data_IF_996207378456
#
_entry.id   IF_996207378456
#
_cell.length_a   1.000
_cell.length_b   1.000
_cell.length_c   1.000
_cell.angle_alpha   90.00
_cell.angle_beta   90.00
_cell.angle_gamma   90.00
#
_symmetry.space_group_name_H-M   'P 1'
#
loop_
_entity.id
_entity.type
_entity.pdbx_description
1 polymer ?
#
# COMPACT_ATOMS: atom_id res chain seq x y z
N UNK A 1 29.68 21.08 -2.46
CA UNK A 1 28.56 20.24 -3.03
C UNK A 1 28.15 19.12 -2.32
N UNK A 2 26.73 19.53 -1.63
CA UNK A 2 25.78 18.27 -1.07
C UNK A 2 25.62 17.64 -2.69
N UNK A 3 24.92 16.33 -2.01
CA UNK A 3 24.15 15.46 -2.75
C UNK A 3 22.30 16.04 -2.96
N UNK A 4 22.59 15.97 -4.51
CA UNK A 4 21.05 15.92 -4.56
C UNK A 4 19.89 15.08 -3.52
N UNK A 5 19.00 15.24 -2.77
CA UNK A 5 18.20 14.59 -1.75
C UNK A 5 18.68 13.90 -0.46
N UNK A 6 20.02 14.50 0.23
CA UNK A 6 20.27 14.19 1.11
C UNK A 6 20.51 15.25 1.91
N UNK A 7 19.43 15.57 3.50
CA UNK A 7 19.23 16.44 3.83
C UNK A 7 19.88 16.28 5.13
N UNK A 8 20.22 15.20 5.33
CA UNK A 8 20.75 14.65 6.44
C UNK A 8 22.39 15.06 6.97
N UNK A 9 23.14 15.24 6.30
CA UNK A 9 24.36 15.32 6.04
C UNK A 9 24.93 17.20 5.53
N UNK A 10 24.26 17.81 5.39
CA UNK A 10 24.34 19.21 5.09
C UNK A 10 26.02 19.34 5.61
N UNK A 11 26.79 20.24 4.97
CA UNK A 11 28.24 20.71 5.34
C UNK A 11 29.14 19.19 5.46
N UNK A 12 28.84 18.62 5.52
CA UNK A 12 29.60 17.12 5.53
C UNK A 12 30.58 16.49 3.71
N UNK A 13 31.48 16.43 3.63
CA UNK A 13 31.72 15.78 2.77
C UNK A 13 31.04 14.31 1.80
N UNK A 14 30.73 14.54 0.94
CA UNK A 14 29.79 13.24 0.09
C UNK A 14 31.07 11.87 0.69
N UNK A 15 30.65 11.03 1.29
CA UNK A 15 31.10 9.81 0.93
C UNK A 15 29.93 8.81 0.55
N UNK A 16 29.84 7.58 1.00
CA UNK A 16 29.55 6.48 0.27
C UNK A 16 28.01 5.98 0.38
N UNK A 17 27.10 5.89 -0.39
CA UNK A 17 25.46 5.32 -0.26
C UNK A 17 24.95 4.30 -0.23
N UNK A 18 24.46 3.84 0.55
CA UNK A 18 23.31 2.58 0.21
C UNK A 18 24.30 1.54 0.49
N UNK A 19 23.45 0.24 -0.07
CA UNK A 19 24.22 -1.45 0.01
C UNK A 19 25.28 -0.97 -0.82
N UNK A 20 25.55 -0.98 -1.97
CA UNK A 20 26.26 -0.76 -2.97
C UNK A 20 27.55 0.17 -2.45
N UNK A 21 27.46 0.84 -1.53
CA UNK A 21 28.28 1.82 -1.18
C UNK A 21 28.77 2.74 -2.24
N UNK A 22 27.75 3.29 -3.09
CA UNK A 22 27.89 3.98 -4.31
C UNK A 22 28.50 5.69 -3.80
N UNK A 23 29.70 6.00 -4.29
CA UNK A 23 30.20 6.80 -3.54
C UNK A 23 30.45 7.59 -4.58
N UNK A 24 29.81 9.31 -4.18
CA UNK A 24 29.79 10.51 -4.84
C UNK A 24 30.95 11.00 -6.03
N UNK A 25 32.35 10.93 -5.16
CA UNK A 25 33.72 11.57 -6.13
C UNK A 25 33.57 10.80 -7.41
N UNK A 26 33.02 9.57 -7.32
CA UNK A 26 33.61 8.59 -8.73
C UNK A 26 32.16 7.84 -9.33
N UNK A 27 30.69 8.17 -9.27
CA UNK A 27 29.81 7.83 -9.22
C UNK A 27 28.61 8.72 -9.10
N UNK A 28 29.07 10.27 -9.98
CA UNK A 28 28.18 11.33 -9.36
C UNK A 28 26.83 11.02 -10.57
N UNK A 29 26.82 10.67 -11.60
CA UNK A 29 25.73 9.83 -12.55
C UNK A 29 24.56 9.25 -11.38
N UNK A 30 25.08 8.62 -10.84
CA UNK A 30 23.97 7.77 -10.15
C UNK A 30 23.68 8.58 -9.00
N UNK A 31 23.56 9.69 -8.62
CA UNK A 31 22.82 10.64 -8.41
C UNK A 31 22.40 11.52 -8.49
N UNK A 32 21.96 11.34 -10.24
CA UNK A 32 21.11 12.04 -10.66
C UNK A 32 19.80 11.67 -10.17
N UNK A 33 18.84 13.22 -10.14
CA UNK A 33 17.61 13.09 -9.66
C UNK A 33 17.41 11.98 -8.09
N UNK A 34 18.72 12.08 -7.30
CA UNK A 34 18.95 11.73 -6.29
C UNK A 34 18.83 9.79 -5.83
N UNK A 35 18.81 8.85 -7.40
CA UNK A 35 18.36 7.71 -7.27
C UNK A 35 19.13 7.06 -6.36
N UNK A 36 20.74 6.85 -6.38
CA UNK A 36 21.02 6.21 -5.39
C UNK A 36 21.34 6.31 -4.15
N UNK A 37 20.46 7.60 -3.67
CA UNK A 37 19.95 7.74 -2.80
C UNK A 37 18.82 7.43 -1.76
N UNK A 38 17.94 7.53 -2.91
CA UNK A 38 16.49 6.84 -2.73
C UNK A 38 15.98 5.90 -3.11
N UNK A 39 16.60 4.63 -3.63
CA UNK A 39 16.41 3.45 -4.42
C UNK A 39 17.71 2.45 -3.92
N UNK A 40 17.25 1.48 -2.89
CA UNK A 40 17.74 0.42 -2.81
C UNK A 40 18.19 -0.02 -3.79
N UNK A 41 17.48 -0.82 -5.15
CA UNK A 41 17.39 -1.38 -5.99
C UNK A 41 18.27 -0.85 -7.42
N UNK A 42 18.11 0.80 -6.69
CA UNK A 42 18.67 1.05 -8.28
C UNK A 42 20.17 1.64 -7.72
N UNK A 43 20.12 1.55 -6.34
CA UNK A 43 21.70 1.82 -5.48
C UNK A 43 22.15 0.13 -6.16
N UNK A 44 22.22 -1.08 -6.56
CA UNK A 44 22.78 -2.07 -6.41
C UNK A 44 22.52 -2.21 -7.57
N UNK A 45 21.73 -2.05 -8.64
CA UNK A 45 21.49 -1.88 -9.89
C UNK A 45 22.69 -1.59 -11.08
N UNK A 46 23.18 0.17 -10.14
CA UNK A 46 24.03 0.88 -10.96
C UNK A 46 25.84 0.20 -10.72
N UNK A 47 25.47 -0.07 -9.19
CA UNK A 47 26.84 -1.20 -8.77
C UNK A 47 27.34 -2.38 -9.61
N UNK A 48 26.26 -3.04 -9.56
CA UNK A 48 26.55 -4.13 -10.64
C UNK A 48 26.39 -4.14 -11.67
N UNK A 49 25.63 -3.09 -12.75
CA UNK A 49 25.98 -2.47 -13.75
C UNK A 49 27.54 -2.29 -13.97
N UNK A 50 27.49 -1.26 -13.19
CA UNK A 50 29.43 -0.64 -13.40
C UNK A 50 30.72 -1.77 -13.39
N UNK A 51 30.32 -2.73 -12.58
CA UNK A 51 31.28 -3.73 -11.97
C UNK A 51 31.03 -4.73 -13.04
N UNK A 52 29.86 -5.02 -13.77
CA UNK A 52 29.81 -6.14 -15.20
C UNK A 52 30.83 -4.92 -16.32
N UNK A 53 30.04 -3.90 -16.25
CA UNK A 53 31.16 -3.00 -17.30
C UNK A 53 32.53 -3.26 -17.32
N UNK A 54 33.13 -2.71 -16.16
CA UNK A 54 34.33 -2.84 -16.06
C UNK A 54 34.95 -4.63 -16.20
N UNK A 55 34.08 -5.60 -15.79
CA UNK A 55 34.88 -6.52 -15.89
C UNK A 55 34.33 -7.24 -17.57
N UNK A 56 33.68 -6.73 -18.35
CA UNK A 56 33.34 -6.86 -19.39
C UNK A 56 34.20 -6.27 -20.64
N UNK A 57 35.09 -5.20 -19.90
CA UNK A 57 36.11 -4.79 -20.89
C UNK A 57 35.44 -3.14 -21.68
N UNK A 58 34.37 -2.80 -20.83
CA UNK A 58 33.56 -1.47 -21.85
C UNK A 58 34.65 -0.47 -21.06
N UNK A 59 35.55 -0.37 -20.34
CA UNK A 59 36.05 0.24 -19.54
C UNK A 59 37.61 1.09 -20.17
N UNK A 60 37.28 1.18 -21.62
CA UNK A 60 38.87 1.32 -22.08
C UNK A 60 39.19 3.34 -22.03
N UNK A 61 38.52 4.21 -20.86
CA UNK A 61 38.99 5.14 -20.77
C UNK A 61 40.00 4.79 -19.65
N UNK A 62 39.91 4.02 -18.58
CA UNK A 62 40.69 3.77 -17.91
C UNK A 62 42.26 3.55 -18.21
N UNK A 63 42.56 3.46 -19.80
CA UNK A 63 44.05 3.10 -20.41
C UNK A 63 44.19 4.69 -20.74
N UNK A 64 43.92 5.65 -20.73
CA UNK A 64 43.72 7.15 -20.63
C UNK A 64 43.95 8.22 -19.71
N UNK A 65 43.35 7.33 -18.61
CA UNK A 65 44.04 8.05 -17.17
C UNK A 65 45.18 7.24 -16.16
N UNK A 66 44.87 7.80 -15.26
CA UNK A 66 46.06 7.89 -13.69
C UNK A 66 45.94 6.10 -13.90
N UNK A 67 46.73 5.51 -13.80
CA UNK A 67 46.58 3.89 -13.05
C UNK A 67 47.38 3.53 -12.86
N UNK A 68 47.65 1.72 -12.11
CA UNK A 68 49.00 1.45 -11.64
C UNK A 68 49.45 0.66 -12.96
N UNK A 69 48.68 -0.19 -13.88
CA UNK A 69 48.52 -0.85 -15.04
C UNK A 69 47.63 -0.87 -15.57
N UNK A 70 47.77 -1.58 -17.12
CA UNK A 70 46.56 -1.15 -18.65
C UNK A 70 45.65 -2.16 -17.71
N UNK A 71 44.24 -1.56 -18.29
CA UNK A 71 43.27 -2.07 -18.13
C UNK A 71 43.02 -2.96 -19.05
N UNK A 72 42.56 -4.62 -18.91
CA UNK A 72 42.24 -5.33 -19.35
C UNK A 72 40.91 -6.30 -18.51
N UNK A 73 40.20 -6.77 -19.90
CA UNK A 73 38.43 -7.15 -19.67
C UNK A 73 38.73 -8.24 -18.72
N UNK A 74 38.15 -9.02 -17.70
CA UNK A 74 38.00 -10.11 -17.26
C UNK A 74 38.40 -10.32 -15.78
N UNK A 75 39.48 -8.93 -14.68
CA UNK A 75 40.03 -9.16 -13.66
C UNK A 75 38.57 -8.04 -12.90
N UNK A 76 37.85 -9.30 -12.34
CA UNK A 76 36.74 -9.11 -10.91
C UNK A 76 37.57 -8.11 -10.04
N UNK A 77 38.71 -8.43 -9.44
CA UNK A 77 39.55 -7.68 -8.28
C UNK A 77 39.80 -6.73 -8.28
N UNK A 78 40.24 -6.37 -9.85
CA UNK A 78 40.70 -4.50 -10.24
C UNK A 78 38.70 -4.00 -10.32
N UNK A 79 38.15 -4.53 -10.83
CA UNK A 79 36.43 -3.98 -11.10
C UNK A 79 36.52 -3.34 -9.26
N UNK A 80 36.38 -4.28 -8.57
CA UNK A 80 36.30 -3.88 -6.83
C UNK A 80 37.41 -2.83 -6.79
N UNK A 81 38.35 -2.87 -6.53
CA UNK A 81 39.47 -1.54 -6.90
C UNK A 81 39.25 -0.35 -7.21
N UNK A 82 38.46 -0.55 -8.88
CA UNK A 82 38.26 0.65 -8.93
C UNK A 82 36.95 1.20 -8.58
N UNK A 83 35.63 0.46 -8.13
CA UNK A 83 34.79 0.52 -7.26
C UNK A 83 34.93 1.59 -6.37
N UNK A 84 36.07 1.48 -5.56
CA UNK A 84 36.30 1.47 -4.81
C UNK A 84 37.11 3.21 -4.91
N UNK A 85 37.97 3.26 -5.84
CA UNK A 85 39.07 4.39 -5.86
C UNK A 85 38.89 5.14 -6.84
N UNK A 86 37.77 4.74 -7.59
CA UNK A 86 37.53 5.45 -9.51
C UNK A 86 38.87 4.90 -10.29
N UNK A 87 39.85 4.55 -10.28
CA UNK A 87 41.00 4.50 -10.78
C UNK A 87 41.71 3.31 -10.87
N UNK A 88 42.21 2.53 -12.24
CA UNK A 88 42.86 0.76 -12.28
C UNK A 88 44.14 0.67 -11.20
N UNK A 89 44.06 -0.18 -10.51
CA UNK A 89 45.11 -0.71 -9.90
C UNK A 89 46.00 0.59 -8.94
N UNK A 90 45.65 1.60 -9.04
CA UNK A 90 46.44 2.71 -8.22
C UNK A 90 46.37 2.28 -6.60
N UNK A 91 47.45 2.83 -6.44
CA UNK A 91 47.57 2.16 -4.50
C UNK A 91 46.80 2.53 -3.63
N UNK A 92 45.32 3.13 -3.90
CA UNK A 92 44.38 3.07 -3.22
C UNK A 92 43.68 2.08 -3.16
N UNK A 93 43.27 1.47 -4.83
CA UNK A 93 42.61 0.58 -5.33
C UNK A 93 43.17 -0.99 -4.85
N UNK A 94 44.43 -0.79 -4.79
CA UNK A 94 44.92 -2.54 -4.30
C UNK A 94 45.25 -3.00 -2.91
N UNK A 95 45.57 -1.81 -1.94
CA UNK A 95 45.21 -1.04 -0.79
C UNK A 95 43.71 -1.46 -0.20
N UNK A 96 42.83 -1.25 -0.82
CA UNK A 96 41.28 -1.24 -0.52
C UNK A 96 41.20 -3.36 -1.33
N UNK A 97 41.51 -3.51 -2.66
CA UNK A 97 41.24 -4.82 -2.73
C UNK A 97 42.10 -5.80 -2.11
N UNK A 98 43.34 -5.51 -1.42
CA UNK A 98 43.94 -6.39 -0.12
C UNK A 98 43.19 -6.76 1.22
N UNK A 99 42.66 -5.48 1.60
CA UNK A 99 41.81 -5.23 2.98
C UNK A 99 40.69 -6.59 2.46
N UNK A 100 39.63 -6.45 1.10
CA UNK A 100 38.67 -7.10 1.28
C UNK A 100 39.00 -8.44 0.68
N UNK A 101 40.12 -8.69 0.66
CA UNK A 101 40.64 -10.16 0.10
C UNK A 101 41.23 -10.67 1.88
N UNK A 102 41.66 -10.01 2.85
CA UNK A 102 41.81 -10.27 4.17
C UNK A 102 40.35 -10.65 4.90
N UNK A 103 39.74 -9.28 4.51
CA UNK A 103 38.30 -9.92 5.55
C UNK A 103 37.41 -10.56 4.90
N UNK A 104 37.58 -11.34 3.78
CA UNK A 104 37.34 -12.56 3.08
C UNK A 104 37.49 -13.82 3.07
N UNK A 105 39.07 -13.64 3.85
CA UNK A 105 39.57 -14.63 3.99
C UNK A 105 39.95 -15.40 5.21
N UNK A 106 40.06 -13.95 6.37
CA UNK A 106 39.41 -13.73 8.10
C UNK A 106 38.01 -14.60 7.81
N UNK A 107 36.74 -14.77 6.84
CA UNK A 107 35.33 -14.74 7.09
C UNK A 107 35.05 -14.09 8.34
N UNK A 108 35.05 -13.06 8.69
CA UNK A 108 35.17 -12.08 9.93
C UNK A 108 33.46 -11.80 9.85
N UNK A 109 32.37 -12.10 8.96
CA UNK A 109 31.20 -12.65 9.08
C UNK A 109 30.77 -13.06 10.06
N UNK A 110 31.60 -14.22 9.90
CA UNK A 110 31.18 -16.21 11.02
C UNK A 110 32.07 -15.43 12.44
N UNK A 111 32.95 -14.60 12.50
CA UNK A 111 33.45 -14.48 14.02
C UNK A 111 32.62 -13.75 15.04
N UNK A 112 32.55 -14.26 15.99
CA UNK A 112 31.67 -14.22 17.20
C UNK A 112 31.70 -12.09 17.50
N UNK A 113 33.01 -11.68 17.00
CA UNK A 113 33.37 -10.03 17.16
C UNK A 113 32.48 -9.43 16.02
N UNK A 114 31.68 -10.02 14.78
CA UNK A 114 30.91 -9.26 14.02
C UNK A 114 30.00 -9.42 14.66
N UNK A 115 29.20 -8.61 15.01
CA UNK A 115 27.62 -8.28 15.71
C UNK A 115 26.81 -8.77 14.65
N UNK A 116 26.24 -9.85 15.30
CA UNK A 116 24.98 -10.10 14.22
C UNK A 116 24.08 -9.08 13.92
N UNK A 117 23.36 -9.37 13.08
CA UNK A 117 22.73 -8.24 12.53
C UNK A 117 22.06 -7.92 13.80
N UNK A 118 21.37 -7.19 13.53
CA UNK A 118 20.44 -6.76 15.18
C UNK A 118 19.53 -7.34 15.34
N UNK A 119 18.72 -7.64 15.75
CA UNK A 119 17.54 -8.54 15.19
C UNK A 119 16.59 -7.59 15.26
N UNK A 120 15.71 -8.11 14.00
CA UNK A 120 14.88 -6.93 13.18
C UNK A 120 13.90 -7.29 14.30
N UNK A 121 13.18 -6.21 15.75
CA UNK A 121 12.35 -6.37 16.54
C UNK A 121 11.47 -6.11 15.83
N UNK A 122 10.60 -6.87 15.15
CA UNK A 122 9.41 -7.16 14.87
C UNK A 122 8.58 -7.61 16.59
N UNK A 123 8.24 -6.98 16.76
CA UNK A 123 6.77 -7.25 18.01
C UNK A 123 7.67 -8.28 19.11
N UNK A 124 8.68 -7.49 20.14
CA UNK A 124 8.78 -7.80 21.29
C UNK A 124 8.68 -9.14 22.04
N UNK A 125 9.10 -10.05 20.95
CA UNK A 125 9.58 -11.63 21.27
C UNK A 125 11.04 -12.21 20.95
N UNK A 126 11.04 -12.92 22.05
CA UNK A 126 12.77 -12.82 21.76
C UNK A 126 13.13 -14.08 21.73
N UNK A 127 12.18 -14.89 20.70
CA UNK A 127 12.56 -16.77 20.36
C UNK A 127 13.64 -16.14 19.14
N UNK A 128 14.64 -17.34 19.32
CA UNK A 128 15.53 -17.29 18.52
C UNK A 128 15.07 -18.33 17.03
N UNK A 129 14.65 -17.61 15.65
CA UNK A 129 14.54 -17.80 14.47
C UNK A 129 15.87 -18.91 13.94
N UNK A 130 15.65 -19.89 13.96
CA UNK A 130 16.62 -20.62 13.30
C UNK A 130 16.56 -20.77 11.98
N UNK A 131 16.78 -20.02 10.64
CA UNK A 131 16.62 -19.67 9.22
C UNK A 131 17.46 -21.14 8.83
N UNK A 132 16.82 -22.08 7.75
CA UNK A 132 17.14 -22.68 7.52
C UNK A 132 17.89 -22.59 6.08
N UNK A 133 18.90 -22.59 5.10
CA UNK A 133 19.66 -22.02 4.09
C UNK A 133 18.39 -22.18 2.87
N UNK A 134 17.78 -21.35 1.95
CA UNK A 134 17.38 -21.72 0.80
C UNK A 134 17.57 -22.60 -0.08
N UNK A 135 16.89 -23.52 -1.02
CA UNK A 135 17.01 -24.34 -2.05
C UNK A 135 17.71 -23.84 -3.05
N UNK A 136 18.46 -24.02 -3.59
CA UNK A 136 19.40 -23.43 -4.79
C UNK A 136 17.71 -23.83 -6.39
N UNK A 137 17.83 -22.89 -6.75
CA UNK A 137 16.73 -22.92 -7.93
C UNK A 137 17.73 -22.32 -8.88
N UNK A 138 17.56 -23.46 -9.99
CA UNK A 138 18.07 -23.12 -11.44
C UNK A 138 17.83 -21.79 -12.07
N UNK A 139 18.83 -20.91 -13.02
CA UNK A 139 18.66 -19.57 -13.36
C UNK A 139 17.75 -20.09 -14.88
N UNK A 140 16.87 -19.25 -15.04
CA UNK A 140 15.99 -19.07 -16.65
C UNK A 140 16.88 -18.15 -17.57
N UNK A 141 16.42 -19.45 -18.74
CA UNK A 141 16.94 -18.95 -19.91
C UNK A 141 16.32 -18.10 -20.93
N UNK A 142 16.88 -16.67 -21.06
CA UNK A 142 16.53 -15.84 -21.73
C UNK A 142 16.76 -15.96 -23.23
N UNK A 143 15.07 -15.53 -23.78
CA UNK A 143 15.32 -16.11 -25.20
C UNK A 143 15.40 -14.07 -25.65
N UNK A 144 15.60 -13.68 -26.82
CA UNK A 144 16.09 -12.15 -27.76
C UNK A 144 14.77 -11.87 -28.09
N UNK A 145 14.28 -10.52 -28.05
CA UNK A 145 13.19 -9.96 -28.49
C UNK A 145 13.24 -9.41 -29.59
N UNK A 146 12.40 -9.78 -31.10
CA UNK A 146 11.98 -9.40 -32.17
C UNK A 146 11.60 -7.87 -32.49
N UNK A 147 12.18 -7.90 -33.03
CA UNK A 147 12.11 -6.22 -33.59
C UNK A 147 10.19 -6.10 -34.34
N UNK A 148 9.67 -5.01 -33.50
CA UNK A 148 8.30 -4.60 -34.26
C UNK A 148 8.74 -3.27 -35.53
N UNK A 149 8.23 -3.26 -36.09
CA UNK A 149 8.16 -2.26 -37.31
C UNK A 149 7.34 -0.76 -36.95
N UNK A 150 7.75 0.23 -37.30
CA UNK A 150 7.27 1.82 -36.94
C UNK A 150 5.95 1.72 -37.44
N UNK A 151 4.95 2.77 -36.30
CA UNK A 151 3.84 3.28 -36.56
C UNK A 151 3.51 4.11 -37.83
N UNK A 152 2.60 3.85 -38.62
CA UNK A 152 2.01 4.84 -39.74
C UNK A 152 1.06 6.02 -39.16
N UNK A 153 1.25 7.16 -40.00
CA UNK A 153 0.98 8.50 -39.21
C UNK A 153 -0.97 8.41 -39.79
N UNK A 154 -1.23 9.09 -38.82
CA UNK A 154 -2.75 9.50 -39.51
C UNK A 154 -3.16 10.61 -39.18
N UNK A 155 -4.16 11.13 -40.55
CA UNK A 155 -4.48 12.29 -40.60
C UNK A 155 -5.57 12.85 -39.10
N UNK A 156 -5.45 14.46 -39.59
CA UNK A 156 -6.06 15.67 -38.68
C UNK A 156 -7.16 15.37 -38.88
N UNK A 157 -7.96 15.54 -37.35
CA UNK A 157 -9.27 15.82 -36.99
C UNK A 157 -9.80 16.84 -37.92
N UNK A 158 -10.92 16.88 -38.36
CA UNK A 158 -12.06 17.88 -38.64
C UNK A 158 -12.95 18.70 -37.61
N UNK A 159 -13.40 19.82 -37.26
CA UNK A 159 -13.93 21.03 -36.78
C UNK A 159 -15.61 20.78 -37.04
N UNK A 160 -15.88 20.13 -35.53
CA UNK A 160 -17.74 20.41 -35.34
C UNK A 160 -17.55 21.79 -34.66
N UNK A 161 -19.00 21.83 -35.35
CA UNK A 161 -19.88 23.17 -35.28
C UNK A 161 -20.43 23.69 -33.49
N UNK A 162 -20.08 24.75 -32.92
CA UNK A 162 -20.90 25.04 -31.49
C UNK A 162 -22.12 25.09 -31.22
N UNK A 163 -22.56 24.72 -30.05
CA UNK A 163 -23.50 24.35 -29.38
C UNK A 163 -24.13 25.20 -29.12
N UNK A 164 -25.85 25.38 -29.59
CA UNK A 164 -27.02 26.40 -29.37
C UNK A 164 -27.39 26.26 -28.13
N UNK A 165 -27.66 27.56 -26.94
CA UNK A 165 -28.10 27.79 -26.03
C UNK A 165 -29.37 27.59 -25.66
N UNK A 166 -29.39 26.56 -24.55
CA UNK A 166 -30.89 26.16 -23.96
C UNK A 166 -30.96 26.82 -22.66
N UNK A 167 -32.53 27.45 -22.50
CA UNK A 167 -33.08 28.27 -21.64
C UNK A 167 -33.18 27.65 -20.36
N UNK A 168 -32.92 28.68 -19.09
CA UNK A 168 -32.95 28.32 -17.55
C UNK A 168 -33.91 27.56 -17.35
N UNK A 169 -34.04 27.12 -15.71
CA UNK A 169 -35.01 26.32 -15.01
C UNK A 169 -35.64 27.33 -14.06
N UNK A 170 -36.83 27.30 -13.69
CA UNK A 170 -37.66 28.02 -12.65
C UNK A 170 -37.56 27.14 -11.29
N UNK A 171 -37.18 28.23 -10.72
CA UNK A 171 -37.17 27.74 -9.00
C UNK A 171 -38.25 27.12 -8.11
N UNK A 172 -38.51 25.96 -7.70
CA UNK A 172 -38.86 24.99 -7.08
C UNK A 172 -39.05 25.48 -5.47
N UNK A 173 -40.39 25.38 -4.48
CA UNK A 173 -39.84 25.72 -3.08
C UNK A 173 -39.57 24.73 -2.06
N UNK A 174 -38.78 25.08 -0.97
CA UNK A 174 -38.49 24.57 0.06
C UNK A 174 -38.89 23.22 0.42
N UNK A 175 -39.23 22.19 1.08
CA UNK A 175 -39.60 21.38 2.46
C UNK A 175 -39.13 21.60 3.21
N UNK A 176 -40.19 21.16 4.09
CA UNK A 176 -40.36 21.86 5.52
C UNK A 176 -39.99 20.25 6.09
N UNK A 177 -38.84 19.97 7.05
CA UNK A 177 -38.55 19.16 8.01
C UNK A 177 -39.44 18.90 9.43
N UNK A 178 -39.22 17.37 9.35
CA UNK A 178 -40.48 16.37 9.84
C UNK A 178 -39.76 15.95 11.33
N UNK A 179 -39.45 15.71 12.50
CA UNK A 179 -38.49 15.03 13.70
C UNK A 179 -38.03 13.52 13.44
N UNK A 180 -37.30 13.54 13.68
CA UNK A 180 -36.87 11.83 13.84
C UNK A 180 -37.24 11.33 14.72
N UNK A 181 -37.58 10.03 15.00
CA UNK A 181 -38.52 8.97 15.64
C UNK A 181 -36.92 8.51 16.78
N UNK A 182 -37.50 8.41 18.27
CA UNK A 182 -36.34 8.28 19.52
C UNK A 182 -36.59 6.63 18.99
N UNK A 183 -35.38 6.16 18.91
CA UNK A 183 -35.39 4.29 19.61
C UNK A 183 -34.89 4.11 20.75
N UNK A 184 -35.92 2.88 21.42
CA UNK A 184 -35.70 2.67 22.90
C UNK A 184 -35.02 1.33 22.65
N UNK A 185 -34.02 1.22 23.86
CA UNK A 185 -33.23 -0.21 23.68
C UNK A 185 -33.78 -1.06 24.79
N UNK A 186 -34.31 -2.48 24.46
CA UNK A 186 -34.80 -3.22 25.27
C UNK A 186 -33.78 -4.12 25.67
N UNK A 187 -34.26 -5.17 26.85
CA UNK A 187 -33.17 -5.79 27.95
C UNK A 187 -32.51 -7.13 27.32
N UNK A 188 -31.12 -8.21 27.56
CA UNK A 188 -30.79 -9.35 27.16
C UNK A 188 -31.49 -10.18 28.76
N UNK A 189 -31.51 -11.48 27.86
CA UNK A 189 -31.67 -12.14 28.66
C UNK A 189 -31.11 -13.68 28.15
N UNK A 190 -30.33 -15.15 28.99
CA UNK A 190 -28.99 -15.37 28.11
C UNK A 190 -29.29 -17.21 27.43
N UNK A 191 -27.66 -17.24 26.65
CA UNK A 191 -27.21 -18.06 25.73
C UNK A 191 -28.41 -19.12 25.15
N UNK A 192 -28.39 -19.36 23.66
CA UNK A 192 -27.28 -20.22 22.95
C UNK A 192 -27.94 -20.30 21.58
N UNK A 193 -27.02 -19.82 20.69
CA UNK A 193 -28.17 -19.66 19.01
C UNK A 193 -26.41 -18.88 18.35
N UNK A 194 -26.53 -19.88 16.76
CA UNK A 194 -27.11 -19.54 15.93
C UNK A 194 -26.77 -17.63 15.10
N UNK A 195 -26.34 -17.02 16.19
CA UNK A 195 -26.40 -15.56 16.42
C UNK A 195 -25.55 -15.14 15.33
N UNK A 196 -26.36 -13.73 14.51
CA UNK A 196 -25.60 -13.14 14.25
C UNK A 196 -24.38 -12.28 14.70
N UNK A 197 -23.44 -12.17 14.45
CA UNK A 197 -22.33 -11.67 15.01
C UNK A 197 -22.64 -9.86 14.51
N UNK A 198 -22.63 -9.12 15.46
CA UNK A 198 -23.13 -7.68 15.97
C UNK A 198 -22.02 -7.02 17.00
N UNK A 199 -21.47 -5.74 15.93
CA UNK A 199 -21.00 -4.54 16.77
C UNK A 199 -21.61 -3.21 16.45
N UNK A 200 -21.71 -2.99 17.43
CA UNK A 200 -22.22 -1.09 17.15
C UNK A 200 -21.00 0.15 17.22
N UNK A 201 -20.26 -0.64 18.29
CA UNK A 201 -19.26 0.53 18.79
C UNK A 201 -19.69 1.35 20.06
N UNK A 202 -21.05 1.04 20.83
CA UNK A 202 -21.73 1.99 21.77
C UNK A 202 -20.90 1.90 23.11
N UNK A 203 -20.84 2.69 23.71
CA UNK A 203 -20.02 3.36 24.91
C UNK A 203 -18.39 3.18 24.97
N UNK A 204 -18.24 3.43 23.46
CA UNK A 204 -16.68 3.38 22.95
C UNK A 204 -15.63 1.80 23.41
N UNK A 205 -16.66 0.98 23.06
CA UNK A 205 -15.94 -0.43 22.84
C UNK A 205 -16.30 -1.48 22.11
N UNK A 206 -16.24 -2.65 22.24
CA UNK A 206 -16.34 -3.61 21.01
C UNK A 206 -15.07 -3.86 20.18
N UNK A 207 -13.63 -2.92 20.21
CA UNK A 207 -12.64 -3.11 19.50
C UNK A 207 -11.78 -4.40 19.78
N UNK A 208 -11.61 -4.90 20.93
CA UNK A 208 -11.11 -6.39 21.64
C UNK A 208 -11.94 -7.28 21.10
N UNK A 209 -13.16 -7.35 20.37
CA UNK A 209 -13.55 -8.08 19.74
C UNK A 209 -12.79 -8.44 17.91
N UNK A 210 -12.15 -7.28 17.63
CA UNK A 210 -11.34 -7.74 16.69
C UNK A 210 -10.35 -8.53 17.01
N UNK A 211 -9.52 -8.35 15.56
CA UNK A 211 -7.89 -8.73 15.49
C UNK A 211 -7.30 -7.02 14.74
N UNK A 212 -6.82 -6.45 15.05
CA UNK A 212 -6.28 -5.55 14.18
C UNK A 212 -4.94 -5.48 13.96
N UNK A 213 -4.32 -4.71 12.19
CA UNK A 213 -2.79 -4.85 12.31
C UNK A 213 -2.72 -3.79 10.88
N UNK A 214 -1.41 -3.45 11.12
CA UNK A 214 -1.13 -2.40 9.82
C UNK A 214 0.21 -3.26 9.10
N UNK A 215 -0.23 -3.04 7.64
CA UNK A 215 0.71 -3.15 6.85
C UNK A 215 1.47 -2.18 6.31
N UNK A 216 2.72 -1.97 5.74
CA UNK A 216 3.16 -1.13 5.64
C UNK A 216 4.39 -1.45 4.59
N UNK A 217 4.15 -1.18 2.87
CA UNK A 217 5.17 -1.96 2.02
C UNK A 217 6.66 -1.85 2.23
N UNK A 218 7.19 -0.38 2.60
CA UNK A 218 8.14 -0.20 2.87
C UNK A 218 8.62 0.57 4.35
N UNK A 219 9.59 -0.13 5.25
CA UNK A 219 9.76 0.43 6.15
C UNK A 219 11.44 1.74 6.33
N UNK A 220 11.81 1.39 5.22
CA UNK A 220 13.08 2.09 5.34
C UNK A 220 13.31 3.42 4.20
N UNK A 221 12.15 3.95 3.56
CA UNK A 221 12.02 5.25 3.09
C UNK A 221 10.69 5.68 3.24
N UNK A 222 10.73 5.81 4.83
CA UNK A 222 9.55 6.59 5.25
C UNK A 222 9.39 7.80 5.09
N UNK A 223 8.13 8.23 3.68
CA UNK A 223 8.08 9.79 3.68
C UNK A 223 7.36 10.54 4.93
N UNK A 224 6.54 10.13 5.38
CA UNK A 224 6.08 10.65 6.79
C UNK A 224 5.73 9.39 8.03
N UNK A 225 6.11 10.38 8.51
CA UNK A 225 6.26 9.58 10.36
C UNK A 225 4.77 9.14 11.19
N UNK A 226 4.17 10.36 10.53
CA UNK A 226 2.82 10.47 10.91
C UNK A 226 1.95 11.13 10.38
N UNK A 227 0.45 10.92 10.55
CA UNK A 227 -0.44 11.39 9.73
C UNK A 227 -1.42 12.24 10.53
N UNK A 228 -3.11 12.55 10.18
CA UNK A 228 -4.02 13.13 10.76
C UNK A 228 -4.95 12.16 10.94
N UNK A 229 -5.48 12.49 12.22
CA UNK A 229 -7.02 11.21 12.45
C UNK A 229 -7.79 12.22 12.84
N UNK A 230 -8.91 11.66 12.49
CA UNK A 230 -9.91 12.65 12.76
C UNK A 230 -10.35 12.39 14.12
N UNK A 231 -10.86 13.76 15.20
CA UNK A 231 -10.83 13.80 16.41
C UNK A 231 -9.94 14.29 17.27
N UNK A 232 -9.52 14.79 17.60
CA UNK A 232 -8.41 15.09 18.74
C UNK A 232 -8.78 14.40 19.97
N UNK A 233 -7.46 13.93 20.79
CA UNK A 233 -7.66 12.78 21.55
C UNK A 233 -9.00 12.82 23.11
N UNK A 234 -9.84 14.05 22.79
CA UNK A 234 -11.00 14.25 23.81
C UNK A 234 -11.84 13.69 22.57
N UNK A 235 -11.99 12.72 21.40
CA UNK A 235 -13.15 12.83 20.75
C UNK A 235 -13.96 14.18 20.54
N UNK A 236 -13.25 15.58 20.15
CA UNK A 236 -14.00 16.31 19.49
C UNK A 236 -14.66 16.51 18.47
N UNK A 237 -14.91 17.63 17.75
CA UNK A 237 -15.65 17.38 16.25
C UNK A 237 -14.85 16.54 15.07
N UNK A 238 -15.36 15.83 14.57
CA UNK A 238 -14.52 15.21 13.23
C UNK A 238 -13.31 16.09 12.52
N UNK A 239 -13.83 17.08 12.39
CA UNK A 239 -12.27 18.14 12.15
C UNK A 239 -11.20 18.50 13.24
N UNK A 240 -11.45 18.29 14.41
CA UNK A 240 -10.60 18.43 14.98
C UNK A 240 -9.41 17.20 15.38
N UNK A 241 -8.13 16.90 14.93
CA UNK A 241 -7.21 16.05 14.62
C UNK A 241 -6.48 15.73 15.95
N UNK A 242 -5.98 14.21 15.40
CA UNK A 242 -4.55 13.93 16.03
C UNK A 242 -3.96 13.40 15.57
N UNK A 243 -2.85 13.24 15.91
CA UNK A 243 -1.68 12.49 15.28
C UNK A 243 -1.66 11.25 15.55
N UNK A 244 -1.72 10.64 14.65
CA UNK A 244 -1.37 9.41 14.21
C UNK A 244 0.10 8.70 13.93
N UNK A 245 0.89 7.90 14.40
CA UNK A 245 2.34 7.63 14.33
C UNK A 245 2.31 6.31 13.60
N UNK A 246 3.15 6.49 12.79
CA UNK A 246 3.42 5.05 12.08
C UNK A 246 4.28 3.83 13.00
N UNK A 247 4.98 4.36 13.74
CA UNK A 247 5.54 3.46 14.94
C UNK A 247 5.03 2.59 16.09
N UNK A 248 3.35 3.40 16.07
CA UNK A 248 2.70 2.73 17.29
C UNK A 248 1.21 2.70 16.46
N UNK A 249 1.63 1.23 15.50
CA UNK A 249 0.20 0.75 14.66
C UNK A 249 -1.15 0.86 15.35
N UNK A 250 -0.78 0.42 16.87
CA UNK A 250 -1.79 0.88 17.59
C UNK A 250 -2.94 2.33 17.47
N UNK A 251 -2.30 3.31 17.49
CA UNK A 251 -3.18 4.35 17.08
C UNK A 251 -3.56 4.36 15.80
N UNK A 252 -3.44 3.87 14.99
CA UNK A 252 -4.37 3.91 13.62
C UNK A 252 -5.33 3.23 13.95
N UNK A 253 -6.19 2.73 15.41
CA UNK A 253 -7.29 2.13 15.25
C UNK A 253 -7.98 2.73 16.73
N UNK A 254 -8.80 3.35 16.72
CA UNK A 254 -9.05 4.38 18.11
C UNK A 254 -10.33 4.45 18.18
N UNK A 255 -11.39 4.03 19.29
CA UNK A 255 -12.75 4.32 19.15
C UNK A 255 -13.15 5.73 19.73
N UNK A 256 -14.00 6.79 19.01
CA UNK A 256 -14.30 7.62 19.07
C UNK A 256 -16.14 8.31 19.01
N UNK A 257 -16.38 8.84 20.01
CA UNK A 257 -17.81 8.87 19.79
C UNK A 257 -19.08 7.53 19.68
N UNK A 258 -18.96 6.64 20.37
CA UNK A 258 -19.34 5.45 19.75
C UNK A 258 -18.98 5.01 18.37
N UNK A 259 -18.01 5.30 17.92
CA UNK A 259 -17.33 4.52 16.37
C UNK A 259 -16.10 4.20 16.13
N UNK A 260 -15.69 3.56 15.49
CA UNK A 260 -14.58 2.51 15.45
C UNK A 260 -13.89 3.33 14.05
N UNK A 261 -12.41 4.54 14.40
CA UNK A 261 -12.06 5.20 13.29
C UNK A 261 -10.72 4.43 12.98
N UNK A 262 -10.68 4.40 11.68
CA UNK A 262 -9.66 3.54 11.32
C UNK A 262 -8.71 4.95 10.80
N UNK A 263 -7.59 5.13 10.53
CA UNK A 263 -6.76 6.22 9.91
C UNK A 263 -5.68 5.46 9.48
N UNK A 264 -5.06 5.48 8.72
CA UNK A 264 -3.76 5.46 7.56
C UNK A 264 -3.45 6.67 6.33
N UNK A 265 -1.66 6.51 6.32
CA UNK A 265 -1.64 7.49 5.87
C UNK A 265 -0.21 7.42 4.83
N UNK A 266 0.32 8.04 4.25
CA UNK A 266 1.57 7.91 3.96
C UNK A 266 2.28 7.89 4.31
N UNK A 267 3.28 6.00 3.79
CA UNK A 267 3.96 5.22 4.39
C UNK A 267 4.93 4.36 3.22
N UNK A 268 5.41 5.51 2.43
CA UNK A 268 6.25 4.91 1.49
C UNK A 268 5.57 4.20 0.58
N UNK A 269 4.88 4.32 -0.65
CA UNK A 269 4.43 3.65 -1.81
C UNK A 269 3.22 3.28 -0.92
N UNK A 270 2.63 2.13 -0.31
CA UNK A 270 1.44 1.71 -0.04
C UNK A 270 1.26 0.94 1.64
N UNK A 271 0.46 0.84 2.21
CA UNK A 271 -0.21 0.70 2.92
C UNK A 271 -1.50 0.62 3.40
N UNK A 272 -2.10 -0.08 4.95
CA UNK A 272 -3.07 -1.44 4.80
C UNK A 272 -3.15 -1.21 6.76
N UNK A 273 -3.82 -0.62 6.88
CA UNK A 273 -5.14 -0.66 8.17
C UNK A 273 -5.92 -1.34 8.30
N UNK A 274 -5.74 -2.82 8.74
CA UNK A 274 -6.86 -4.42 8.82
C UNK A 274 -7.70 -4.07 10.48
N UNK A 275 -9.01 -4.48 10.15
CA UNK A 275 -9.71 -5.37 11.32
C UNK A 275 -10.71 -5.87 11.36
N UNK A 276 -10.48 -7.34 11.82
CA UNK A 276 -11.78 -8.13 11.42
C UNK A 276 -11.39 -9.01 12.67
N UNK A 277 -13.60 -9.17 12.80
CA UNK A 277 -13.60 -10.38 13.94
C UNK A 277 -12.99 -10.94 14.08
N UNK A 278 -12.49 -11.91 15.58
CA UNK A 278 -12.02 -12.77 15.52
C UNK A 278 -12.50 -14.08 15.02
N UNK A 279 -13.88 -14.19 15.25
CA UNK A 279 -14.74 -15.32 14.78
C UNK A 279 -14.35 -15.64 13.16
N UNK A 280 -14.51 -16.88 12.72
CA UNK A 280 -14.79 -17.49 11.69
C UNK A 280 -16.29 -17.74 10.88
N UNK A 281 -16.76 -17.71 10.06
CA UNK A 281 -18.18 -17.65 9.83
C UNK A 281 -18.29 -18.62 8.43
N UNK A 282 -19.51 -19.46 8.62
CA UNK A 282 -19.84 -20.59 7.99
C UNK A 282 -20.54 -20.20 7.00
N UNK A 283 -20.89 -20.29 5.79
CA UNK A 283 -21.81 -19.24 4.54
C UNK A 283 -23.14 -20.07 4.76
N UNK A 284 -23.08 -21.70 5.51
CA UNK A 284 -24.62 -22.09 5.53
C UNK A 284 -25.56 -21.52 6.84
N UNK A 285 -24.79 -20.71 7.67
CA UNK A 285 -25.40 -19.95 8.44
C UNK A 285 -25.04 -18.24 8.13
N UNK A 286 -24.30 -17.91 7.99
CA UNK A 286 -24.03 -16.47 7.92
C UNK A 286 -23.78 -16.35 6.33
N UNK A 287 -24.79 -15.47 5.69
CA UNK A 287 -25.41 -14.87 4.14
C UNK A 287 -25.02 -13.69 3.89
N UNK A 288 -24.97 -12.56 5.18
CA UNK A 288 -25.23 -11.32 5.07
C UNK A 288 -24.11 -10.85 5.82
N UNK A 289 -23.06 -9.37 5.29
CA UNK A 289 -22.48 -8.85 6.07
C UNK A 289 -22.56 -7.32 5.51
N UNK A 290 -23.10 -6.79 6.58
CA UNK A 290 -23.64 -5.53 6.36
C UNK A 290 -22.62 -4.22 7.28
N UNK A 291 -22.18 -3.20 7.17
CA UNK A 291 -21.51 -2.25 7.59
C UNK A 291 -22.31 -1.13 7.70
N UNK A 292 -21.67 0.09 8.48
CA UNK A 292 -21.72 1.59 7.51
C UNK A 292 -20.83 1.88 7.90
N UNK A 293 -20.36 3.00 6.80
CA UNK A 293 -18.36 3.76 6.36
C UNK A 293 -19.08 5.13 6.07
N UNK A 294 -18.58 5.89 7.17
CA UNK A 294 -18.22 7.64 5.75
C UNK A 294 -17.79 6.91 4.64
N UNK A 295 -18.26 7.77 3.28
CA UNK A 295 -17.90 8.01 2.22
C UNK A 295 -17.28 8.78 2.02
N UNK A 296 -16.84 10.00 2.79
CA UNK A 296 -15.90 11.19 2.05
C UNK A 296 -15.18 11.38 1.18
N UNK A 297 -14.99 12.21 0.14
CA UNK A 297 -13.92 12.14 -0.62
C UNK A 297 -12.53 12.85 -0.30
N UNK A 298 -11.93 11.96 0.27
CA UNK A 298 -10.57 11.74 0.89
C UNK A 298 -9.66 11.77 -0.28
N UNK A 299 -9.60 11.38 -1.49
CA UNK A 299 -9.18 11.16 -2.55
C UNK A 299 -8.80 10.38 -3.38
N UNK A 300 -8.18 9.78 -4.54
CA UNK A 300 -8.28 9.18 -5.15
C UNK A 300 -7.42 8.15 -4.75
N UNK A 301 -6.67 8.36 -3.63
CA UNK A 301 -5.14 7.08 -3.18
C UNK A 301 -5.57 6.97 -1.77
N UNK A 302 -7.00 7.51 -1.40
CA UNK A 302 -7.02 7.03 0.18
C UNK A 302 -8.30 6.18 -0.18
N UNK A 303 -8.94 5.06 0.44
CA UNK A 303 -9.56 4.18 0.50
C UNK A 303 -10.00 2.91 1.08
N UNK A 304 -11.16 2.17 1.46
CA UNK A 304 -12.09 1.32 2.18
C UNK A 304 -12.04 0.48 1.28
N UNK A 305 -11.79 -0.87 1.58
CA UNK A 305 -12.63 -2.21 1.23
C UNK A 305 -13.31 -3.28 2.35
N UNK A 306 -13.85 -3.70 1.88
CA UNK A 306 -14.80 -4.97 2.84
C UNK A 306 -14.50 -6.18 2.33
N UNK A 307 -13.87 -7.39 2.26
CA UNK A 307 -13.43 -8.49 1.67
C UNK A 307 -13.57 -9.68 2.76
N UNK A 308 -14.17 -10.79 2.02
CA UNK A 308 -14.64 -12.04 2.56
C UNK A 308 -13.07 -13.07 2.27
N UNK A 309 -12.60 -13.45 3.27
CA UNK A 309 -11.25 -14.64 2.45
C UNK A 309 -11.56 -16.14 3.22
N UNK A 310 -11.18 -16.76 2.33
CA UNK A 310 -11.71 -18.48 3.06
C UNK A 310 -10.89 -18.63 3.90
N UNK A 311 -11.24 -19.07 5.06
CA UNK A 311 -10.41 -19.41 6.42
C UNK A 311 -9.07 -19.79 6.18
N UNK A 312 -8.03 -19.92 6.39
CA UNK A 312 -6.68 -19.96 5.83
C UNK A 312 -5.80 -19.38 5.13
N UNK A 313 -6.70 -18.89 4.33
CA UNK A 313 -6.20 -18.09 3.16
C UNK A 313 -5.46 -16.47 2.99
N UNK A 314 -4.03 -16.39 2.50
CA UNK A 314 -3.76 -15.14 2.70
C UNK A 314 -4.51 -14.00 3.00
N UNK A 315 -4.91 -13.13 3.49
CA UNK A 315 -5.65 -11.79 3.92
C UNK A 315 -5.06 -10.80 3.37
N UNK A 316 -3.46 -10.28 3.61
CA UNK A 316 -2.88 -9.03 2.87
C UNK A 316 -3.15 -9.33 1.52
N UNK A 317 -4.26 -9.05 1.13
CA UNK A 317 -4.27 -9.03 -0.77
C UNK A 317 -5.05 -7.87 -1.57
N UNK A 318 -4.77 -7.47 -2.68
CA UNK A 318 -5.86 -6.49 -3.11
C UNK A 318 -5.85 -6.48 -4.56
N UNK A 319 -6.62 -5.56 -5.31
CA UNK A 319 -6.73 -5.78 -6.84
C UNK A 319 -5.53 -5.85 -7.48
N UNK A 320 -5.56 -6.83 -8.44
CA UNK A 320 -3.99 -7.31 -9.08
C UNK A 320 -2.78 -6.36 -9.36
N UNK A 321 -3.65 -5.18 -10.48
CA UNK A 321 -2.47 -3.94 -10.67
C UNK A 321 -2.18 -3.56 -9.08
N UNK A 322 -2.77 -3.30 -8.64
CA UNK A 322 -2.36 -2.55 -7.12
C UNK A 322 -1.62 -3.71 -6.05
N UNK A 323 -1.74 -5.01 -6.20
CA UNK A 323 -1.21 -6.03 -5.81
C UNK A 323 0.91 -6.21 -5.97
N UNK A 324 1.03 -5.63 -7.06
CA UNK A 324 2.56 -5.35 -7.53
C UNK A 324 2.99 -4.26 -7.37
N UNK A 325 2.21 -3.04 -6.96
CA UNK A 325 2.92 -2.08 -6.42
C UNK A 325 3.20 -2.14 -4.89
N UNK A 326 2.00 -3.10 -4.15
CA UNK A 326 2.20 -3.02 -2.82
C UNK A 326 3.22 -4.23 -2.32
N UNK A 327 3.30 -5.15 -3.38
CA UNK A 327 4.07 -5.85 -3.06
C UNK A 327 3.33 -6.93 -2.16
N UNK A 328 2.02 -7.07 -2.02
CA UNK A 328 1.25 -8.15 -2.22
C UNK A 328 0.83 -9.47 -2.47
N UNK A 329 0.12 -9.95 -1.93
CA UNK A 329 -0.63 -11.03 -3.09
C UNK A 329 -2.10 -10.03 -4.05
N UNK A 330 -2.64 -10.81 -5.43
CA UNK A 330 -3.79 -10.68 -5.53
C UNK A 330 -4.71 -11.34 -4.81
N UNK A 331 -5.98 -10.41 -5.05
CA UNK A 331 -7.13 -11.71 -4.63
C UNK A 331 -7.31 -12.80 -5.39
N UNK A 332 -7.36 -13.78 -4.37
CA UNK A 332 -7.85 -15.19 -4.59
C UNK A 332 -9.17 -15.07 -5.65
N UNK A 333 -9.39 -16.09 -6.36
CA UNK A 333 -10.95 -16.08 -6.98
C UNK A 333 -11.73 -16.28 -6.48
N UNK A 334 -11.99 -17.10 -5.66
CA UNK A 334 -12.71 -16.92 -4.69
C UNK A 334 -13.08 -15.95 -3.62
N UNK A 335 -12.17 -15.04 -3.20
CA UNK A 335 -12.72 -13.68 -2.54
C UNK A 335 -14.06 -12.97 -3.39
N UNK A 336 -14.34 -12.18 -2.27
CA UNK A 336 -15.76 -11.52 -2.31
C UNK A 336 -15.09 -10.07 -1.77
N UNK A 337 -14.66 -9.10 -2.54
CA UNK A 337 -14.15 -7.90 -2.39
C UNK A 337 -15.20 -6.32 -2.07
N UNK A 338 -15.63 -5.75 -1.51
CA UNK A 338 -16.41 -4.42 -1.77
C UNK A 338 -15.69 -3.46 -1.42
N UNK A 339 -15.47 -2.10 -1.94
CA UNK A 339 -15.00 -0.97 -1.66
C UNK A 339 -15.24 0.21 -2.24
N UNK A 340 -15.17 1.19 -1.88
CA UNK A 340 -14.73 2.99 -2.58
C UNK A 340 -13.48 2.83 -3.20
N UNK A 341 -12.93 1.61 -3.55
CA UNK A 341 -11.76 1.48 -5.28
C UNK A 341 -10.21 1.84 -4.77
N UNK A 342 -9.45 1.01 -5.24
CA UNK A 342 -8.52 1.95 -5.46
C UNK A 342 -8.51 2.66 -7.00
N UNK A 343 -9.54 2.59 -7.56
CA UNK A 343 -10.03 3.18 -9.17
C UNK A 343 -10.70 4.40 -8.87
N UNK A 344 -10.98 5.34 -7.93
CA UNK A 344 -11.44 6.26 -7.96
C UNK A 344 -12.57 6.57 -7.61
N UNK A 345 -13.27 5.90 -6.20
CA UNK A 345 -14.71 6.77 -5.93
C UNK A 345 -15.43 5.52 -6.87
N UNK A 346 -15.38 4.24 -7.29
CA UNK A 346 -15.90 3.05 -7.96
C UNK A 346 -16.39 2.49 -6.71
N UNK A 347 -18.01 1.97 -6.45
CA UNK A 347 -18.23 0.81 -5.66
C UNK A 347 -18.26 -0.52 -6.11
N UNK A 348 -16.78 -0.78 -6.12
CA UNK A 348 -15.96 -1.69 -7.04
C UNK A 348 -16.50 -3.18 -6.55
N UNK A 349 -17.06 -4.16 -7.22
CA UNK A 349 -17.29 -5.50 -6.51
C UNK A 349 -16.26 -6.22 -7.53
N UNK A 350 -15.46 -6.91 -6.34
CA UNK A 350 -14.31 -8.35 -7.19
C UNK A 350 -15.06 -9.91 -7.01
N UNK A 351 -15.60 -10.54 -7.69
CA UNK A 351 -16.74 -11.65 -7.16
C UNK A 351 -16.14 -12.67 -8.46
N UNK A 352 -15.94 -14.11 -8.32
CA UNK A 352 -16.06 -15.38 -9.23
C UNK A 352 -14.27 -14.72 -9.93
N UNK A 353 -13.50 -14.60 -9.29
CA UNK A 353 -11.92 -13.65 -10.01
C UNK A 353 -12.04 -12.91 -11.22
N UNK A 354 -13.25 -11.86 -10.95
CA UNK A 354 -13.62 -10.64 -11.91
C UNK A 354 -14.01 -9.20 -11.17
N UNK A 355 -12.93 -8.16 -11.54
CA UNK A 355 -13.71 -6.88 -11.16
C UNK A 355 -14.94 -6.20 -11.36
N UNK A 356 -15.86 -5.74 -10.98
CA UNK A 356 -16.89 -4.81 -11.80
C UNK A 356 -16.93 -3.86 -11.44
N UNK A 357 -17.58 -2.94 -11.94
CA UNK A 357 -17.75 -1.35 -11.48
C UNK A 357 -19.47 -1.50 -11.77
N UNK A 358 -20.73 -1.90 -10.73
CA UNK A 358 -21.93 -1.61 -10.55
C UNK A 358 -22.60 -0.31 -10.77
N UNK A 359 -21.22 0.63 -10.38
CA UNK A 359 -22.11 2.18 -9.95
C UNK A 359 -22.06 2.71 -11.94
N UNK A 360 -21.23 2.41 -12.62
CA UNK A 360 -21.13 2.38 -14.06
C UNK A 360 -20.79 4.23 -14.21
N UNK A 361 -19.42 5.00 -14.40
CA UNK A 361 -19.62 6.07 -14.27
C UNK A 361 -20.91 7.13 -12.94
N UNK A 362 -20.90 6.36 -12.29
CA UNK A 362 -21.30 6.77 -10.92
C UNK A 362 -20.94 6.06 -10.18
N UNK A 363 -19.57 7.31 -10.08
CA UNK A 363 -19.06 7.22 -8.59
C UNK A 363 -19.86 7.11 -7.09
N UNK A 364 -19.15 6.11 -6.33
CA UNK A 364 -19.71 6.41 -4.88
C UNK A 364 -19.60 8.31 -4.21
N UNK A 365 -18.29 8.88 -4.67
CA UNK A 365 -17.81 10.13 -5.17
C UNK A 365 -17.31 10.45 -5.85
N UNK A 366 -16.97 12.40 -6.54
CA UNK A 366 -16.88 12.97 -7.87
C UNK A 366 -18.17 13.37 -8.56
N UNK A 367 -17.82 14.26 -9.78
CA UNK A 367 -18.48 14.38 -10.49
C UNK A 367 -19.80 13.57 -11.10
N UNK A 368 -21.12 13.81 -10.60
CA UNK A 368 -22.18 12.90 -11.08
C UNK A 368 -22.18 11.85 -9.63
N UNK A 369 -21.54 12.11 -9.02
CA UNK A 369 -21.56 10.79 -7.25
C UNK A 369 -23.34 10.49 -6.73
N UNK A 370 -22.91 9.64 -6.74
CA UNK A 370 -24.13 8.56 -6.46
C UNK A 370 -24.78 8.91 -4.84
N UNK A 371 -23.91 10.08 -4.17
CA UNK A 371 -23.95 9.68 -2.99
C UNK A 371 -23.31 11.75 -2.42
N UNK A 372 -23.52 12.59 -3.17
CA UNK A 372 -22.72 13.73 -3.10
C UNK A 372 -22.65 14.41 -1.35
N UNK A 373 -23.90 13.79 -1.01
CA UNK A 373 -24.01 14.13 0.88
C UNK A 373 -22.68 13.75 1.26
N UNK A 374 -23.23 12.15 1.46
CA UNK A 374 -21.84 11.65 2.07
C UNK A 374 -20.52 12.12 1.57
N UNK A 375 -20.46 12.12 0.47
CA UNK A 375 -18.68 12.83 0.06
C UNK A 375 -18.35 14.17 0.40
N UNK A 376 -19.31 14.85 1.15
CA UNK A 376 -19.07 16.28 1.18
C UNK A 376 -18.97 16.46 3.07
N UNK A 377 -18.94 15.07 3.66
CA UNK A 377 -19.23 15.11 5.26
C UNK A 377 -18.41 14.00 5.66
N UNK A 378 -17.38 14.04 6.44
CA UNK A 378 -16.87 13.69 7.29
C UNK A 378 -17.63 12.56 8.41
N UNK A 379 -18.64 13.19 9.14
CA UNK A 379 -19.86 12.70 9.73
C UNK A 379 -20.88 11.72 9.41
N UNK A 380 -20.81 11.73 8.00
CA UNK A 380 -22.54 10.57 7.46
C UNK A 380 -21.77 9.88 7.00
N UNK A 381 -22.35 8.79 7.78
CA UNK A 381 -22.27 6.86 7.78
C UNK A 381 -23.01 6.34 6.64
N UNK A 382 -22.94 5.71 5.85
CA UNK A 382 -23.76 5.03 4.63
C UNK A 382 -23.34 3.63 5.16
N UNK A 383 -24.84 2.52 4.83
CA UNK A 383 -24.85 1.57 5.14
C UNK A 383 -24.87 0.72 3.63
N UNK A 384 -24.27 0.03 4.13
CA UNK A 384 -23.84 -1.25 2.91
C UNK A 384 -23.83 -2.63 3.32
N UNK A 385 -24.09 -3.78 2.30
CA UNK A 385 -24.07 -5.26 2.28
C UNK A 385 -23.80 -5.94 1.11
N UNK A 386 -23.26 -7.17 1.59
CA UNK A 386 -22.93 -7.99 0.84
C UNK A 386 -23.99 -9.22 1.25
N UNK A 387 -24.62 -9.84 0.33
CA UNK A 387 -25.68 -11.09 0.60
C UNK A 387 -25.22 -12.45 -0.94
N UNK A 388 -24.83 -13.29 -0.17
CA UNK A 388 -24.98 -15.17 -1.01
C UNK A 388 -26.41 -15.11 -0.67
N UNK A 389 -26.60 -15.16 -2.34
CA UNK A 389 -27.95 -15.49 -2.58
C UNK A 389 -28.44 -16.97 -2.24
N UNK A 390 -27.53 -17.92 -2.12
CA UNK A 390 -27.71 -19.39 -2.43
C UNK A 390 -27.58 -19.91 -3.79
N UNK A 391 -27.28 -19.25 -4.63
CA UNK A 391 -28.02 -19.75 -5.70
C UNK A 391 -26.13 -19.13 -7.47
N UNK A 392 -25.60 -19.00 -6.55
CA UNK A 392 -24.06 -18.77 -7.06
C UNK A 392 -23.89 -17.72 -7.61
N UNK A 393 -24.65 -16.50 -7.08
CA UNK A 393 -24.71 -14.83 -7.35
C UNK A 393 -24.55 -14.30 -5.93
N UNK A 394 -24.00 -12.95 -5.48
CA UNK A 394 -23.99 -12.36 -4.57
C UNK A 394 -24.33 -11.03 -5.07
N UNK A 395 -25.59 -10.28 -4.29
CA UNK A 395 -26.09 -9.00 -4.35
C UNK A 395 -25.30 -8.08 -3.14
N UNK A 396 -25.40 -7.10 -3.99
CA UNK A 396 -24.55 -5.87 -3.08
C UNK A 396 -25.61 -4.84 -2.88
N UNK A 397 -26.05 -4.02 -1.77
CA UNK A 397 -26.67 -3.33 -1.69
C UNK A 397 -26.27 -1.89 -0.82
N UNK A 398 -26.03 -1.17 -1.62
CA UNK A 398 -25.87 0.81 -1.57
C UNK A 398 -26.50 1.34 -1.20
N UNK A 399 -27.13 2.50 -0.29
CA UNK A 399 -28.70 3.12 -0.29
C UNK A 399 -29.87 2.33 -0.96
N UNK A 400 -29.98 1.22 -0.57
CA UNK A 400 -31.27 0.63 -1.32
C UNK A 400 -30.95 0.35 -2.91
N UNK A 401 -29.87 0.31 -3.59
CA UNK A 401 -29.00 0.35 -5.06
C UNK A 401 -28.94 -1.15 -4.51
N UNK A 402 -29.30 -1.75 -4.95
CA UNK A 402 -29.07 -3.72 -5.50
C UNK A 402 -28.47 -4.10 -6.93
N UNK A 403 -27.01 -4.92 -6.65
CA UNK A 403 -26.42 -4.92 -7.10
C UNK A 403 -26.31 -6.57 -7.27
N UNK A 404 -26.64 -7.32 -8.19
CA UNK A 404 -25.98 -8.89 -8.25
C UNK A 404 -25.30 -9.55 -9.23
N UNK A 405 -24.25 -10.20 -9.23
CA UNK A 405 -22.92 -10.94 -9.91
C UNK A 405 -23.08 -11.99 -9.49
N UNK A 406 -22.45 -12.90 -10.53
CA UNK A 406 -21.87 -14.51 -10.38
C UNK A 406 -20.65 -14.61 -9.31
N UNK A 407 -21.08 -15.62 -8.59
CA UNK A 407 -20.13 -15.46 -6.51
C UNK A 407 -20.89 -16.28 -6.00
N UNK A 408 -20.51 -16.43 -4.84
CA UNK A 408 -20.87 -17.01 -3.89
C UNK A 408 -19.77 -16.50 -2.69
N UNK A 409 -20.22 -16.42 -1.02
CA UNK A 409 -18.96 -16.64 -0.08
C UNK A 409 -18.21 -17.90 0.30
N UNK A 410 -17.30 -17.85 0.73
CA UNK A 410 -16.34 -19.19 0.68
C UNK A 410 -17.01 -19.50 1.60
N UNK A 411 -17.09 -21.48 1.73
CA UNK A 411 -17.91 -21.98 2.96
C UNK A 411 -17.87 -21.47 4.09
N UNK A 412 -16.33 -21.32 4.35
CA UNK A 412 -15.68 -20.69 5.36
C UNK A 412 -14.98 -19.32 5.15
N UNK A 413 -15.23 -18.47 6.42
CA UNK A 413 -14.63 -17.27 5.82
C UNK A 413 -14.40 -16.48 6.93
N UNK A 414 -13.65 -15.19 6.86
CA UNK A 414 -13.29 -14.51 7.58
C UNK A 414 -13.52 -12.76 7.10
N UNK A 415 -13.73 -11.75 7.98
CA UNK A 415 -14.28 -10.79 7.16
C UNK A 415 -13.10 -9.45 7.51
N UNK A 416 -12.80 -9.14 6.56
CA UNK A 416 -11.07 -8.16 6.72
C UNK A 416 -11.86 -7.03 6.17
N UNK A 417 -12.12 -5.83 6.77
CA UNK A 417 -12.10 -4.28 6.48
C UNK A 417 -10.60 -3.57 6.75
N UNK A 418 -10.33 -2.92 5.68
CA UNK A 418 -9.64 -2.61 5.32
C UNK A 418 -9.25 -1.08 4.38
N UNK A 419 -8.47 -0.38 5.43
CA UNK A 419 -8.16 1.10 5.32
C UNK A 419 -6.96 1.51 4.44
N UNK A 420 -7.05 1.61 3.09
CA UNK A 420 -6.21 1.69 1.97
C UNK A 420 -5.56 2.65 1.68
N UNK A 421 -4.15 3.39 1.58
CA UNK A 421 -3.77 4.24 1.04
C UNK A 421 -2.33 4.09 0.50
N UNK A 422 -2.46 5.02 -0.54
CA UNK A 422 -1.06 4.87 -1.75
C UNK A 422 -0.42 6.34 -2.19
N UNK A 423 0.58 6.58 -1.59
CA UNK A 423 1.34 7.81 -2.13
C UNK A 423 0.60 8.75 -1.72
N UNK A 424 -0.27 9.20 -1.39
CA UNK A 424 -1.83 9.60 -0.45
C UNK A 424 -1.71 11.42 -1.97
N UNK A 425 -0.71 11.89 -1.49
CA UNK A 425 0.02 13.11 -2.00
C UNK A 425 -0.06 13.23 -3.53
N UNK A 426 0.31 12.33 -4.34
CA UNK A 426 0.55 12.21 -4.90
C UNK A 426 -0.37 12.91 -6.13
N UNK A 427 -1.69 13.06 -5.99
CA UNK A 427 -2.61 13.91 -6.70
C UNK A 427 -3.08 15.52 -5.74
N UNK A 428 -2.76 15.63 -4.90
CA UNK A 428 -2.54 16.52 -4.23
C UNK A 428 -3.05 16.40 -2.97
N UNK A 429 -3.04 17.19 -1.22
CA UNK A 429 -3.08 17.21 -0.04
C UNK A 429 -4.63 16.18 -0.10
N UNK A 430 -4.64 15.46 0.67
CA UNK A 430 -5.71 14.55 1.03
C UNK A 430 -6.38 15.63 2.02
N UNK A 431 -8.15 15.55 2.11
CA UNK A 431 -8.61 15.99 3.07
C UNK A 431 -8.52 15.30 4.25
N UNK A 432 -8.00 14.18 4.70
CA UNK A 432 -7.91 13.49 5.93
C UNK A 432 -7.94 11.77 5.37
N UNK A 433 -7.22 10.67 6.41
CA UNK A 433 -6.82 10.15 6.25
C UNK A 433 -7.78 8.83 7.08
N UNK A 434 -9.13 9.75 7.77
CA UNK A 434 -10.05 8.43 8.70
C UNK A 434 -11.23 7.58 7.56
N UNK A 435 -11.43 6.92 8.19
CA UNK A 435 -12.58 5.92 8.39
C UNK A 435 -13.16 5.79 9.58
N UNK A 436 -15.03 5.76 9.44
CA UNK A 436 -15.73 6.08 10.46
C UNK A 436 -16.42 4.91 10.12
N UNK A 437 -16.46 3.89 11.13
CA UNK A 437 -17.42 2.65 10.88
C UNK A 437 -17.91 2.15 11.81
N UNK A 438 -18.99 1.54 11.52
CA UNK A 438 -20.45 1.03 12.48
C UNK A 438 -21.32 0.21 12.69
N UNK A 439 -21.79 -0.32 12.95
CA UNK A 439 -23.42 -1.40 12.63
C UNK A 439 -22.47 -2.37 12.00
N UNK A 440 -21.63 -3.15 12.40
CA UNK A 440 -21.34 -4.13 11.50
C UNK A 440 -22.12 -5.66 11.87
N UNK A 441 -22.41 -5.79 11.19
CA UNK A 441 -23.27 -7.07 11.53
C UNK A 441 -22.92 -8.51 9.94
N UNK A 442 -22.70 -9.58 10.74
CA UNK A 442 -22.40 -10.77 10.24
C UNK A 442 -23.76 -11.98 10.43
N UNK A 443 -24.68 -12.17 9.46
CA UNK A 443 -25.69 -12.66 9.63
C UNK A 443 -26.16 -13.59 8.75
#
# INVERSE_FOLDING_TARGET
AQYNGDSIHSNQCPESIGLGQVRWTYHQSAFADAKAVRSSAYNLDYTYAVWRACYEGQFDWLNTVDRGRTYTAGDAAGCQGLWFSGRWYTDAAVGYMSRVATIASERQWEQASFPPAAPIRIGGSTTPVTTTAPATTVAPTTVAPTTTVAPTTTAAPTTTAAPTTTAAPTTTAAPTTTAAPTTTVAPTPPVASSAAFVEDFSGNTGLDRFTTGVFHRDNFLVAQQSWTGDHDTTCGSPDSQRTIRRDRPDESFYMCRDHLMTSIGDTSGYSIGWFSPKQVFERGVHRTVSWDVNVTDLGNRQWWEVVLIADGEPFLTTVDWVASTAQIEAYHPETIAVGKGPFGNDGNIFSGGQSRDPLGWGHVCGSGAADPEGCASKAIRRSFSMTDNMNGTITFDFLGQKYTYPGQFPDKFQVFFKDHNYTPDKDGVPIGHTWHWDNIVVS
#
